data_IF_239180716229
#
_entry.id   IF_239180716229
#
_cell.length_a   1.000
_cell.length_b   1.000
_cell.length_c   1.000
_cell.angle_alpha   90.00
_cell.angle_beta   90.00
_cell.angle_gamma   90.00
#
_symmetry.space_group_name_H-M   'P 1'
#
loop_
_entity.id
_entity.type
_entity.pdbx_description
1 polymer ?
#
# COMPACT_ATOMS: atom_id res chain seq x y z
N UNK A 1 0.41 -4.42 0.37
CA UNK A 1 0.64 -5.47 0.77
C UNK A 1 -0.74 -6.56 1.08
N UNK A 2 -0.93 -7.98 0.70
CA UNK A 2 -1.97 -8.64 0.66
C UNK A 2 -2.46 -9.19 2.16
N UNK A 3 -1.43 -8.89 2.95
CA UNK A 3 -1.79 -8.95 4.94
C UNK A 3 -1.00 -8.40 5.66
N UNK A 4 -1.52 -8.46 6.58
CA UNK A 4 -0.63 -7.29 7.72
C UNK A 4 -1.39 -6.16 7.67
N UNK A 5 -1.13 -5.29 8.94
CA UNK A 5 -1.88 -3.63 9.15
C UNK A 5 -1.30 -2.68 8.12
N UNK A 6 -2.48 -2.09 7.32
CA UNK A 6 -2.01 -0.80 6.56
C UNK A 6 -3.06 0.35 6.48
N UNK A 7 -1.95 1.48 6.77
CA UNK A 7 -2.98 2.33 6.40
C UNK A 7 -3.05 3.23 5.22
N UNK A 8 -4.03 2.70 3.92
CA UNK A 8 -3.93 3.47 2.45
C UNK A 8 -4.58 4.83 2.68
N UNK A 9 -3.67 5.57 1.67
CA UNK A 9 -4.09 6.99 1.88
C UNK A 9 -4.36 7.53 0.31
N UNK A 10 -4.91 8.52 0.08
CA UNK A 10 -5.19 8.80 -1.29
C UNK A 10 -5.74 10.13 -1.49
N UNK A 11 -5.27 10.71 -2.90
CA UNK A 11 -6.06 12.05 -3.00
C UNK A 11 -7.49 11.74 -3.55
N UNK A 12 -8.35 12.80 -3.39
CA UNK A 12 -9.94 12.70 -3.47
C UNK A 12 -10.38 13.29 -4.82
N UNK A 13 -10.07 13.22 -5.86
CA UNK A 13 -10.04 14.03 -7.33
C UNK A 13 -11.68 14.28 -7.42
N UNK A 14 -12.31 13.09 -7.49
CA UNK A 14 -13.84 12.56 -8.27
C UNK A 14 -15.07 12.89 -7.02
N UNK A 15 -14.58 12.36 -5.51
CA UNK A 15 -15.59 12.30 -4.39
C UNK A 15 -16.10 10.63 -4.50
N UNK A 16 -17.58 10.43 -4.27
CA UNK A 16 -17.25 9.17 -3.70
C UNK A 16 -16.73 8.12 -4.68
N UNK A 17 -16.68 8.34 -6.07
CA UNK A 17 -16.07 7.13 -7.16
C UNK A 17 -15.21 7.02 -6.58
N UNK A 18 -14.23 7.72 -6.13
CA UNK A 18 -12.51 7.44 -5.29
C UNK A 18 -12.63 6.14 -4.45
N UNK A 19 -13.65 6.37 -3.63
CA UNK A 19 -13.72 5.26 -2.38
C UNK A 19 -14.60 4.76 -3.60
N UNK A 20 -15.65 4.14 -4.46
CA UNK A 20 -15.94 2.83 -4.56
C UNK A 20 -14.89 1.81 -5.34
N UNK A 21 -14.15 2.72 -6.28
CA UNK A 21 -12.95 2.20 -7.29
C UNK A 21 -12.06 1.84 -6.05
N UNK A 22 -11.32 2.49 -5.50
CA UNK A 22 -10.20 1.85 -4.36
C UNK A 22 -11.08 0.84 -3.32
N UNK A 23 -11.95 0.46 -3.28
CA UNK A 23 -12.87 -0.85 -2.71
C UNK A 23 -12.66 -2.13 -3.91
N UNK A 24 -13.10 -1.71 -4.78
CA UNK A 24 -13.12 -2.68 -6.16
C UNK A 24 -11.72 -3.09 -5.86
N UNK A 25 -11.08 -2.40 -6.10
CA UNK A 25 -8.97 -2.59 -6.61
C UNK A 25 -8.69 -3.35 -5.31
N UNK A 26 -9.18 -2.87 -3.71
CA UNK A 26 -8.41 -3.62 -2.91
C UNK A 26 -9.02 -4.94 -2.49
N UNK A 27 -10.18 -4.83 -2.61
CA UNK A 27 -10.91 -6.34 -2.54
C UNK A 27 -10.73 -7.27 -3.66
N UNK A 28 -9.98 -6.96 -4.91
CA UNK A 28 -9.23 -8.14 -5.49
C UNK A 28 -7.50 -8.78 -4.60
N UNK A 29 -7.44 -7.94 -3.84
CA UNK A 29 -5.91 -8.78 -3.37
C UNK A 29 -6.59 -9.25 -1.63
N UNK A 30 -7.36 -8.25 -0.63
CA UNK A 30 -7.65 -7.99 0.88
C UNK A 30 -8.86 -8.01 0.75
N UNK A 31 -9.61 -8.35 1.58
CA UNK A 31 -11.38 -8.49 2.10
C UNK A 31 -11.62 -7.99 3.36
N UNK A 32 -10.55 -7.68 3.88
CA UNK A 32 -10.78 -6.95 5.30
C UNK A 32 -10.55 -5.52 4.99
N UNK A 33 -10.78 -4.74 4.06
CA UNK A 33 -10.23 -3.63 4.27
C UNK A 33 -11.72 -2.50 4.78
N UNK A 34 -11.17 -1.80 5.40
CA UNK A 34 -12.22 -0.86 6.05
C UNK A 34 -11.73 0.62 5.41
N UNK A 35 -12.90 1.48 5.70
CA UNK A 35 -13.06 2.72 4.86
C UNK A 35 -13.83 3.54 5.67
N UNK A 36 -12.42 4.44 6.07
CA UNK A 36 -12.71 5.82 7.01
C UNK A 36 -13.65 7.12 5.85
N UNK A 37 -14.99 6.76 5.98
CA UNK A 37 -16.01 7.79 5.58
C UNK A 37 -16.99 8.95 6.42
N UNK A 38 -17.35 9.54 6.01
CA UNK A 38 -18.60 10.37 6.21
C UNK A 38 -19.77 9.09 6.55
N UNK A 39 -20.14 10.03 7.78
CA UNK A 39 -21.33 9.46 8.26
C UNK A 39 -22.69 9.92 6.84
N UNK A 40 -22.68 10.40 6.27
CA UNK A 40 -23.37 10.55 5.09
C UNK A 40 -23.52 8.83 3.96
N UNK A 41 -22.06 8.19 3.71
CA UNK A 41 -22.21 7.26 3.35
C UNK A 41 -22.92 6.11 3.58
N UNK A 42 -22.56 5.95 5.33
CA UNK A 42 -23.60 5.04 5.66
C UNK A 42 -25.18 4.91 5.26
N UNK A 43 -25.98 5.59 4.43
CA UNK A 43 -27.18 5.59 3.73
C UNK A 43 -26.44 4.55 2.91
N UNK A 44 -25.98 3.84 2.45
CA UNK A 44 -25.34 2.98 1.08
C UNK A 44 -25.33 1.66 2.11
N UNK A 45 -26.59 0.81 1.73
CA UNK A 45 -26.91 -0.07 3.02
C UNK A 45 -25.47 -1.34 2.45
N UNK A 46 -24.97 -1.47 1.44
CA UNK A 46 -24.24 -2.70 1.08
C UNK A 46 -22.82 -2.54 1.18
N UNK A 47 -22.47 -1.43 1.83
CA UNK A 47 -20.99 -0.87 2.12
C UNK A 47 -20.50 -0.49 3.74
N UNK A 48 -21.87 -0.88 4.62
CA UNK A 48 -21.87 -0.73 5.80
C UNK A 48 -20.87 -1.61 6.86
N UNK A 49 -20.87 -3.15 6.04
CA UNK A 49 -19.63 -3.17 6.62
C UNK A 49 -18.38 -3.02 6.44
N UNK A 50 -18.09 -2.08 5.52
CA UNK A 50 -16.93 -1.73 4.98
C UNK A 50 -16.69 -0.27 5.30
N UNK A 51 -17.63 0.45 5.95
CA UNK A 51 -17.69 2.16 6.38
C UNK A 51 -17.33 1.73 7.74
N UNK A 52 -16.22 2.82 8.18
CA UNK A 52 -15.75 3.43 9.44
C UNK A 52 -16.47 4.80 9.53
N UNK A 53 -17.76 4.79 10.26
CA UNK A 53 -18.06 6.34 9.69
C UNK A 53 -17.23 7.53 10.84
N UNK A 54 -16.58 8.42 10.25
CA UNK A 54 -16.46 9.75 10.99
C UNK A 54 -16.93 10.86 10.69
N UNK A 55 -17.13 11.59 12.11
CA UNK A 55 -17.89 12.97 11.68
C UNK A 55 -16.80 14.14 11.78
N UNK A 56 -17.04 14.41 9.93
CA UNK A 56 -16.17 15.33 9.44
C UNK A 56 -16.63 16.80 9.28
N UNK A 57 -17.51 16.98 10.11
CA UNK A 57 -18.39 18.05 9.85
C UNK A 57 -18.87 18.94 11.15
N UNK A 58 -18.78 18.44 12.50
CA UNK A 58 -18.97 18.84 13.46
C UNK A 58 -18.02 18.52 14.60
N UNK A 59 -17.02 18.79 14.47
CA UNK A 59 -15.77 18.73 15.43
C UNK A 59 -15.62 17.48 15.87
N UNK A 60 -14.53 16.57 15.60
CA UNK A 60 -14.04 15.88 16.66
C UNK A 60 -14.63 14.34 15.93
N UNK A 61 -13.69 12.78 15.58
CA UNK A 61 -14.39 11.82 15.35
C UNK A 61 -14.85 11.57 17.02
N UNK A 62 -16.14 11.00 17.07
CA UNK A 62 -16.39 10.00 18.83
C UNK A 62 -15.06 8.85 18.96
N UNK A 63 -14.77 9.09 20.53
CA UNK A 63 -14.20 7.98 20.70
C UNK A 63 -14.45 6.54 20.39
N UNK A 64 -15.43 6.04 20.36
CA UNK A 64 -15.47 4.87 19.26
C UNK A 64 -15.28 4.35 18.34
N UNK A 65 -15.23 5.58 17.73
CA UNK A 65 -15.55 4.96 16.19
C UNK A 65 -13.62 5.25 16.04
N UNK A 66 -12.91 6.14 16.94
CA UNK A 66 -11.39 5.79 16.32
C UNK A 66 -11.02 4.80 17.21
N UNK A 67 -11.53 4.17 17.99
CA UNK A 67 -11.24 2.56 18.66
C UNK A 67 -11.58 1.67 17.72
N UNK A 68 -12.54 1.89 16.91
CA UNK A 68 -12.85 0.54 16.03
C UNK A 68 -11.79 0.45 14.65
N UNK A 69 -11.25 2.25 14.56
CA UNK A 69 -9.90 1.61 13.52
C UNK A 69 -8.84 1.13 14.04
N UNK A 70 -8.45 1.38 15.35
CA UNK A 70 -7.51 1.34 16.28
C UNK A 70 -7.63 -0.89 16.25
N UNK A 71 -8.46 -1.02 16.52
CA UNK A 71 -9.07 -2.00 17.07
C UNK A 71 -8.69 -3.02 15.60
N UNK A 72 -9.18 -2.65 14.50
CA UNK A 72 -9.38 -3.05 12.89
C UNK A 72 -8.05 -3.25 12.51
N UNK A 73 -7.17 -2.46 12.60
CA UNK A 73 -5.31 -2.02 12.54
C UNK A 73 -4.69 -3.43 13.60
N UNK A 74 -4.98 -3.34 14.88
CA UNK A 74 -4.46 -4.02 15.55
C UNK A 74 -4.41 -5.71 15.13
N UNK A 75 -5.93 -5.87 14.89
CA UNK A 75 -6.32 -7.10 13.77
C UNK A 75 -5.62 -7.27 12.49
N UNK A 76 -4.27 -6.55 12.29
CA UNK A 76 -3.81 -6.55 10.96
C UNK A 76 -4.74 -6.42 9.86
N UNK A 77 -5.76 -5.57 10.14
CA UNK A 77 -6.91 -5.19 9.32
C UNK A 77 -6.44 -4.12 8.17
N UNK A 78 -6.71 -3.81 7.00
CA UNK A 78 -6.45 -2.74 5.90
C UNK A 78 -7.26 -1.47 6.41
N UNK A 79 -7.42 -0.32 6.30
CA UNK A 79 -7.71 0.95 6.06
C UNK A 79 -7.69 2.13 5.35
N UNK A 80 -8.59 2.22 4.41
CA UNK A 80 -8.14 3.03 3.89
C UNK A 80 -8.58 4.71 4.09
N UNK A 81 -8.15 5.89 4.16
CA UNK A 81 -8.62 6.45 4.59
C UNK A 81 -7.95 8.37 3.08
N UNK A 82 -9.30 9.53 3.21
CA UNK A 82 -8.91 10.33 2.53
C UNK A 82 -8.37 11.51 3.29
N UNK A 83 -6.77 11.97 3.37
CA UNK A 83 -6.64 12.75 4.11
C UNK A 83 -7.06 14.02 4.45
N UNK A 84 -7.64 14.51 3.03
CA UNK A 84 -8.39 15.69 2.61
C UNK A 84 -9.46 15.91 3.08
N UNK A 85 -10.27 15.17 3.23
CA UNK A 85 -11.50 14.50 3.98
C UNK A 85 -12.72 15.99 3.00
N UNK A 86 -12.18 15.92 1.66
CA UNK A 86 -13.10 16.93 0.80
C UNK A 86 -12.32 16.48 -0.38
N UNK A 87 -13.35 17.14 -1.48
CA UNK A 87 -13.17 16.52 -2.91
C UNK A 87 -11.47 17.90 -3.58
N UNK A 88 -10.59 17.16 -4.18
CA UNK A 88 -9.68 18.11 -4.64
C UNK A 88 -10.37 19.12 -5.49
N UNK A 89 -9.83 20.56 -5.40
CA UNK A 89 -10.07 21.72 -5.71
C UNK A 89 -9.53 22.32 -7.15
N UNK A 90 -9.73 22.73 -7.98
CA UNK A 90 -8.72 23.56 -8.75
C UNK A 90 -7.52 24.48 -8.30
N UNK A 91 -6.30 24.58 -8.48
CA UNK A 91 -5.46 25.18 -8.06
C UNK A 91 -4.53 25.90 -9.36
N UNK A 92 -3.49 26.37 -8.82
CA UNK A 92 -2.47 27.14 -9.76
C UNK A 92 -1.55 25.73 -10.34
N UNK A 93 -1.64 25.23 -9.49
CA UNK A 93 -1.03 23.48 -10.04
C UNK A 93 -1.34 22.63 -10.30
N UNK A 94 -2.58 22.60 -10.94
CA UNK A 94 -3.78 22.03 -11.06
C UNK A 94 -4.90 21.47 -10.30
N UNK A 95 -5.66 20.38 -10.40
CA UNK A 95 -6.44 19.64 -9.58
C UNK A 95 -5.41 19.07 -8.26
N UNK A 96 -5.95 19.53 -7.16
CA UNK A 96 -5.10 19.31 -5.37
C UNK A 96 -5.70 19.14 -4.59
N UNK A 97 -5.68 18.16 -3.37
CA UNK A 97 -6.70 18.11 -2.42
C UNK A 97 -6.52 19.59 -1.99
N UNK A 98 -6.92 19.97 -0.75
CA UNK A 98 -7.80 21.11 -0.09
C UNK A 98 -6.05 20.08 0.85
N UNK A 99 -6.40 21.23 2.50
CA UNK A 99 -5.49 20.67 3.58
C UNK A 99 -5.75 19.42 4.24
N UNK A 100 -4.99 18.60 3.90
CA UNK A 100 -4.33 17.33 4.48
C UNK A 100 -4.86 17.21 5.94
N UNK A 101 -5.55 16.74 6.61
CA UNK A 101 -5.65 16.38 8.34
C UNK A 101 -4.63 15.47 8.65
N UNK A 102 -4.64 15.68 10.12
CA UNK A 102 -3.53 15.19 10.19
C UNK A 102 -3.87 13.67 11.63
N UNK A 103 -5.23 13.10 10.95
CA UNK A 103 -5.95 12.43 11.32
C UNK A 103 -5.34 10.63 11.22
N UNK A 104 -5.09 10.67 10.03
CA UNK A 104 -4.54 9.88 9.55
C UNK A 104 -3.16 8.98 10.06
N UNK A 105 -2.61 9.98 10.02
CA UNK A 105 -0.83 10.07 10.91
C UNK A 105 -0.55 9.38 12.23
N UNK A 106 -2.00 10.10 12.65
CA UNK A 106 -1.98 9.91 14.36
C UNK A 106 -2.30 8.69 14.50
N UNK A 107 -3.28 8.05 13.44
CA UNK A 107 -3.71 6.64 13.80
C UNK A 107 -2.49 5.42 12.96
N UNK A 108 -1.82 6.32 12.03
CA UNK A 108 -0.68 5.34 11.52
C UNK A 108 0.52 5.05 12.74
N UNK A 109 0.78 6.33 13.65
CA UNK A 109 1.93 6.33 14.47
C UNK A 109 1.63 5.67 15.56
N UNK A 110 0.04 5.54 15.82
CA UNK A 110 -0.19 5.11 17.14
C UNK A 110 -0.20 3.44 17.32
N UNK A 111 -0.94 3.12 16.21
CA UNK A 111 -1.18 1.34 15.44
C UNK A 111 0.42 0.71 15.00
N UNK A 112 1.67 1.71 14.76
CA UNK A 112 2.82 1.33 14.37
C UNK A 112 3.00 0.92 12.74
N UNK A 113 1.56 1.31 11.93
CA UNK A 113 0.78 0.95 10.64
C UNK A 113 1.75 1.49 9.68
N UNK A 114 2.43 0.79 8.51
CA UNK A 114 2.66 1.16 7.36
C UNK A 114 1.62 1.77 6.75
N UNK A 115 2.01 2.80 5.60
CA UNK A 115 1.28 4.03 5.13
C UNK A 115 1.85 3.52 3.67
N UNK A 116 0.78 3.17 2.84
CA UNK A 116 0.54 2.89 1.65
C UNK A 116 -0.24 3.65 0.67
N UNK A 117 0.48 4.63 -0.22
CA UNK A 117 -0.16 6.27 -1.22
C UNK A 117 -0.07 5.08 -2.27
N UNK A 118 -1.46 5.72 -2.65
CA UNK A 118 -2.30 4.91 -3.77
C UNK A 118 -2.73 7.36 -4.74
N UNK A 119 -2.32 7.21 -5.80
CA UNK A 119 -2.29 8.33 -6.68
C UNK A 119 -3.55 8.03 -7.49
N UNK A 120 -4.80 8.77 -7.46
CA UNK A 120 -5.86 8.65 -8.38
C UNK A 120 -5.86 9.59 -9.59
N UNK A 121 -5.47 9.59 -10.72
CA UNK A 121 -5.63 10.45 -11.60
C UNK A 121 -6.82 10.57 -12.99
N UNK A 122 -7.38 11.50 -11.74
CA UNK A 122 -8.91 11.62 -12.27
C UNK A 122 -9.19 13.08 -12.10
N UNK A 123 -10.32 14.06 -12.73
CA UNK A 123 -10.65 14.99 -12.97
C UNK A 123 -12.03 15.26 -13.27
N UNK A 124 -12.72 16.04 -11.99
CA UNK A 124 -14.45 15.99 -12.77
C UNK A 124 -14.57 17.04 -13.41
N UNK A 125 -15.43 17.23 -14.02
CA UNK A 125 -15.48 18.55 -15.38
C UNK A 125 -15.09 20.07 -14.81
N UNK A 126 -14.82 20.88 -15.73
CA UNK A 126 -14.73 22.41 -15.54
C UNK A 126 -16.20 23.05 -14.58
N UNK A 127 -17.18 22.36 -15.72
CA UNK A 127 -18.21 23.01 -14.67
C UNK A 127 -18.22 22.82 -13.18
N UNK A 128 -17.92 22.06 -12.45
CA UNK A 128 -17.59 21.48 -11.61
C UNK A 128 -16.92 22.16 -10.32
N UNK A 129 -15.76 22.86 -11.23
CA UNK A 129 -14.64 23.45 -10.63
C UNK A 129 -15.27 24.89 -10.54
N UNK A 130 -15.47 25.45 -11.45
CA UNK A 130 -16.72 26.34 -11.55
C UNK A 130 -17.39 27.18 -10.76
N UNK A 131 -18.51 25.97 -10.75
CA UNK A 131 -19.41 26.34 -9.55
C UNK A 131 -19.08 25.66 -8.02
N UNK A 132 -17.92 25.21 -7.78
CA UNK A 132 -17.41 24.70 -6.77
C UNK A 132 -15.93 26.15 -6.70
N UNK A 133 -15.60 27.09 -7.35
CA UNK A 133 -15.28 28.03 -6.37
C UNK A 133 -16.05 29.32 -6.16
N UNK A 134 -17.55 29.33 -6.73
CA UNK A 134 -18.77 30.43 -6.41
C UNK A 134 -19.61 29.90 -4.81
N UNK A 135 -19.87 28.68 -5.34
CA UNK A 135 -20.90 28.25 -4.09
C UNK A 135 -20.80 26.63 -3.60
N UNK A 136 -20.04 26.20 -2.72
CA UNK A 136 -19.36 24.64 -2.47
C UNK A 136 -20.61 24.09 -1.97
N UNK A 137 -21.66 23.97 -1.18
CA UNK A 137 -23.10 23.04 -1.57
C UNK A 137 -23.20 22.84 -2.91
N UNK A 138 -23.59 23.57 -3.81
CA UNK A 138 -24.08 23.46 -5.10
C UNK A 138 -23.60 22.35 -6.03
N UNK A 139 -22.00 22.38 -5.37
CA UNK A 139 -20.98 21.79 -6.33
C UNK A 139 -20.58 20.23 -5.27
N UNK A 140 -21.05 19.92 -4.35
CA UNK A 140 -21.43 19.22 -3.39
C UNK A 140 -22.54 18.13 -4.36
N UNK A 141 -23.72 19.10 -4.41
CA UNK A 141 -24.95 18.33 -4.93
C UNK A 141 -24.13 17.74 -6.36
N UNK A 142 -23.33 18.73 -7.09
CA UNK A 142 -23.49 18.03 -9.07
C UNK A 142 -22.17 16.75 -8.27
N UNK A 143 -21.43 16.56 -7.19
CA UNK A 143 -20.69 15.31 -7.48
C UNK A 143 -21.44 14.17 -7.81
N UNK A 144 -22.81 13.61 -7.53
CA UNK A 144 -23.44 12.40 -7.89
C UNK A 144 -23.51 12.27 -9.43
N UNK A 145 -23.89 13.78 -10.16
CA UNK A 145 -24.08 13.54 -11.63
C UNK A 145 -22.46 13.63 -12.29
N UNK A 146 -21.41 14.22 -11.41
CA UNK A 146 -19.88 14.05 -11.61
C UNK A 146 -19.36 12.16 -12.22
N UNK A 147 -19.84 11.76 -10.72
CA UNK A 147 -19.83 10.09 -10.83
C UNK A 147 -20.22 9.58 -12.09
N UNK A 148 -21.32 9.73 -12.39
CA UNK A 148 -22.04 9.10 -13.76
C UNK A 148 -21.55 9.46 -14.57
N UNK A 149 -20.96 10.84 -15.30
CA UNK A 149 -20.01 10.97 -16.01
C UNK A 149 -19.17 10.17 -16.30
N UNK A 150 -18.53 9.70 -15.26
CA UNK A 150 -16.98 8.63 -14.92
C UNK A 150 -17.45 7.09 -15.31
N UNK A 151 -19.03 7.07 -15.22
CA UNK A 151 -19.16 5.80 -15.34
C UNK A 151 -18.67 4.17 -16.50
N UNK A 152 -17.96 5.24 -17.59
CA UNK A 152 -17.66 4.32 -18.78
C UNK A 152 -16.14 4.92 -18.99
N UNK A 153 -15.65 5.80 -18.12
CA UNK A 153 -14.00 5.98 -18.21
C UNK A 153 -13.16 4.92 -17.45
N UNK A 154 -11.89 4.95 -17.77
CA UNK A 154 -11.04 4.56 -16.69
C UNK A 154 -10.32 5.13 -16.10
N UNK A 155 -10.16 4.80 -15.00
CA UNK A 155 -9.91 5.94 -13.42
C UNK A 155 -8.43 5.38 -13.81
N UNK A 156 -7.35 5.40 -13.81
CA UNK A 156 -5.84 5.12 -13.84
C UNK A 156 -5.92 5.86 -12.41
N UNK A 157 -4.88 4.81 -11.08
CA UNK A 157 -4.19 4.11 -9.91
C UNK A 157 -2.91 4.44 -10.33
N UNK A 158 -2.48 4.93 -9.15
CA UNK A 158 -0.46 4.49 -8.77
C UNK A 158 -0.67 4.13 -7.83
N UNK A 159 0.04 3.28 -7.52
CA UNK A 159 -0.04 2.69 -6.52
C UNK A 159 1.58 2.90 -6.38
N UNK A 160 1.88 3.68 -4.97
CA UNK A 160 3.27 3.70 -4.70
C UNK A 160 3.67 2.68 -4.04
N UNK A 161 4.53 2.51 -3.14
CA UNK A 161 5.80 1.98 -2.47
C UNK A 161 5.23 1.81 -1.30
N UNK A 162 5.40 0.63 0.08
CA UNK A 162 4.81 1.14 1.23
C UNK A 162 6.09 2.13 1.82
N UNK A 163 5.46 2.65 2.94
CA UNK A 163 6.20 3.98 3.96
C UNK A 163 6.20 2.92 5.06
N UNK A 164 6.95 2.01 5.17
CA UNK A 164 7.44 1.25 6.44
C UNK A 164 7.26 2.53 7.59
N UNK A 165 6.89 2.24 8.72
CA UNK A 165 6.69 2.76 10.37
C UNK A 165 8.04 3.35 10.86
N UNK A 166 8.74 2.63 10.04
CA UNK A 166 10.31 3.31 10.50
C UNK A 166 10.72 3.95 9.53
N UNK A 167 9.98 4.67 8.79
CA UNK A 167 10.71 5.41 7.75
C UNK A 167 9.67 7.05 8.26
N UNK A 168 8.93 6.93 9.12
CA UNK A 168 8.17 8.60 9.43
C UNK A 168 8.33 8.10 10.87
N UNK A 169 8.26 7.56 11.77
CA UNK A 169 8.37 7.29 13.12
C UNK A 169 9.23 8.21 13.99
N UNK A 170 10.30 8.06 13.66
CA UNK A 170 11.62 9.36 14.33
C UNK A 170 11.43 10.62 13.83
N UNK A 171 10.62 10.85 12.63
CA UNK A 171 10.65 12.63 12.31
C UNK A 171 10.38 13.50 13.30
N UNK A 172 11.28 14.43 13.61
CA UNK A 172 11.13 15.18 14.89
C UNK A 172 10.48 16.63 14.40
N UNK A 173 9.96 16.71 13.27
CA UNK A 173 9.23 17.54 12.56
C UNK A 173 7.69 17.72 13.08
N UNK A 174 7.28 19.08 13.18
CA UNK A 174 5.34 18.94 13.81
C UNK A 174 4.79 18.17 13.12
N UNK A 175 3.61 17.34 13.49
CA UNK A 175 2.71 16.63 12.64
C UNK A 175 2.02 17.11 11.66
N UNK A 176 1.46 18.69 11.83
CA UNK A 176 1.30 19.09 10.14
C UNK A 176 2.40 18.83 9.21
N UNK A 177 3.72 18.90 9.31
CA UNK A 177 4.25 19.02 8.68
C UNK A 177 4.59 17.73 8.02
N UNK A 178 5.06 17.07 9.09
CA UNK A 178 4.74 15.53 8.50
C UNK A 178 3.59 15.14 7.53
N UNK A 179 2.54 15.58 7.66
CA UNK A 179 1.49 15.31 6.40
C UNK A 179 1.75 15.73 5.74
N UNK A 180 2.38 17.01 5.44
CA UNK A 180 2.67 17.85 3.76
C UNK A 180 3.95 16.79 3.67
N UNK A 181 4.85 16.52 3.88
CA UNK A 181 5.71 14.97 3.39
C UNK A 181 5.11 14.03 2.73
N UNK A 182 3.71 13.68 3.43
CA UNK A 182 3.07 12.35 2.98
C UNK A 182 2.23 13.05 1.72
N UNK A 183 1.80 14.54 1.50
CA UNK A 183 0.93 14.94 0.43
C UNK A 183 2.02 15.13 -0.93
N UNK A 184 3.34 15.43 0.08
CA UNK A 184 4.05 15.66 -1.13
C UNK A 184 4.80 14.55 -1.53
N UNK A 185 4.87 13.54 -0.98
CA UNK A 185 5.16 11.98 -1.42
C UNK A 185 4.41 11.58 -2.38
N UNK A 186 2.82 11.41 -2.31
CA UNK A 186 1.93 11.13 -3.28
C UNK A 186 1.85 11.74 -4.35
N UNK A 187 2.10 13.06 -4.57
CA UNK A 187 1.61 13.84 -5.52
C UNK A 187 3.06 14.05 -6.13
N UNK A 188 4.30 13.23 -5.75
CA UNK A 188 5.51 13.15 -6.53
C UNK A 188 5.39 11.96 -7.37
N UNK A 189 4.59 10.43 -7.04
CA UNK A 189 4.01 9.48 -7.52
C UNK A 189 3.16 9.99 -8.89
N UNK A 190 2.23 10.66 -8.44
CA UNK A 190 1.13 10.89 -9.41
C UNK A 190 1.78 11.52 -10.63
N UNK A 191 3.27 12.09 -10.50
CA UNK A 191 3.99 12.50 -11.50
C UNK A 191 5.40 11.90 -12.13
N UNK A 192 5.13 10.67 -11.66
CA UNK A 192 6.16 9.52 -12.31
C UNK A 192 7.30 10.44 -11.68
N UNK A 193 6.95 10.28 -10.78
CA UNK A 193 8.79 10.86 -9.74
C UNK A 193 9.01 10.30 -8.32
N UNK A 194 10.20 9.83 -8.36
CA UNK A 194 10.64 9.43 -6.77
C UNK A 194 9.77 10.03 -5.31
N UNK A 195 9.07 9.72 -4.60
CA UNK A 195 8.56 10.09 -3.55
C UNK A 195 9.99 10.62 -2.27
N UNK A 196 8.98 10.95 -0.89
CA UNK A 196 10.29 11.78 -0.46
C UNK A 196 10.50 11.22 0.39
N UNK A 197 9.74 10.02 1.35
CA UNK A 197 9.70 9.21 2.07
C UNK A 197 10.59 7.93 2.13
N UNK A 198 11.39 7.43 2.85
CA UNK A 198 11.91 6.06 2.57
C UNK A 198 10.02 4.97 2.30
N UNK A 199 10.85 4.11 1.06
CA UNK A 199 10.18 3.44 1.04
C UNK A 199 10.84 1.45 0.55
N UNK A 200 9.38 0.57 1.29
CA UNK A 200 9.78 -0.56 1.08
C UNK A 200 8.60 -1.42 0.01
N UNK A 201 9.90 -2.08 -1.23
CA UNK A 201 9.56 -2.42 -2.31
C UNK A 201 8.99 -3.85 -1.77
N UNK A 202 7.56 -4.60 -2.68
CA UNK A 202 6.64 -5.74 -2.18
C UNK A 202 7.97 -6.43 -2.21
N UNK A 203 7.69 -7.60 -1.57
CA UNK A 203 8.39 -8.63 -1.81
C UNK A 203 8.28 -9.58 -2.95
N UNK A 204 9.33 -9.94 -3.72
CA UNK A 204 9.13 -10.68 -5.12
C UNK A 204 7.98 -11.59 -4.73
N UNK A 205 7.09 -11.95 -5.91
CA UNK A 205 6.69 -13.81 -5.78
C UNK A 205 7.53 -14.45 -6.14
N UNK A 206 7.54 -15.50 -5.08
CA UNK A 206 7.80 -17.30 -5.47
C UNK A 206 8.28 -16.95 -6.97
N UNK A 207 9.32 -18.13 -7.13
CA UNK A 207 9.73 -18.50 -8.49
C UNK A 207 8.59 -19.45 -8.51
N UNK A 208 8.76 -20.05 -10.20
CA UNK A 208 8.60 -21.36 -10.01
C UNK A 208 8.67 -22.07 -9.81
N UNK A 209 8.09 -23.56 -8.96
CA UNK A 209 8.33 -24.77 -8.56
C UNK A 209 8.75 -25.77 -9.26
N UNK A 210 8.46 -25.88 -10.79
CA UNK A 210 8.94 -26.90 -11.34
C UNK A 210 10.26 -26.15 -12.00
N UNK A 211 10.40 -24.89 -12.32
CA UNK A 211 11.75 -24.23 -12.42
C UNK A 211 13.02 -24.38 -11.84
N UNK A 212 12.08 -24.05 -10.22
CA UNK A 212 13.61 -24.24 -9.11
C UNK A 212 14.21 -25.79 -8.93
N UNK A 213 13.14 -26.62 -9.44
CA UNK A 213 12.83 -28.15 -9.10
C UNK A 213 13.98 -28.80 -10.57
N UNK A 214 13.88 -27.91 -11.76
CA UNK A 214 14.98 -28.62 -12.67
C UNK A 214 16.36 -27.73 -12.48
N UNK A 215 16.31 -26.39 -11.88
CA UNK A 215 17.70 -25.60 -11.39
C UNK A 215 18.53 -26.43 -10.50
N UNK A 216 17.55 -26.90 -9.72
CA UNK A 216 18.23 -27.33 -8.07
C UNK A 216 18.90 -29.27 -8.22
N UNK A 217 18.39 -29.70 -9.41
CA UNK A 217 19.15 -30.84 -9.59
C UNK A 217 19.79 -30.84 -10.77
N UNK A 218 20.35 -29.26 -11.11
CA UNK A 218 21.48 -29.47 -12.23
C UNK A 218 22.77 -29.18 -10.98
N UNK A 219 22.49 -28.95 -9.35
CA UNK A 219 23.68 -28.64 -8.81
C UNK A 219 24.12 -29.62 -8.11
N UNK A 220 25.34 -29.71 -7.50
CA UNK A 220 25.98 -30.52 -6.86
C UNK A 220 25.43 -31.23 -5.80
N UNK A 221 25.13 -32.19 -5.39
CA UNK A 221 24.12 -33.15 -4.76
C UNK A 221 25.15 -33.44 -3.82
N UNK A 222 25.07 -33.01 -2.37
CA UNK A 222 25.92 -33.17 -1.57
C UNK A 222 25.57 -34.17 -0.39
N UNK A 223 24.24 -34.30 -0.53
CA UNK A 223 23.91 -35.55 0.66
C UNK A 223 22.29 -35.14 1.38
N UNK A 224 22.07 -36.02 2.64
CA UNK A 224 20.43 -35.64 2.43
C UNK A 224 20.86 -35.10 4.62
N UNK A 225 19.77 -34.68 4.55
CA UNK A 225 19.50 -34.34 6.22
C UNK A 225 18.96 -35.26 7.04
N UNK A 226 18.73 -35.37 8.04
CA UNK A 226 18.14 -36.62 9.13
C UNK A 226 16.38 -36.88 8.92
N UNK A 227 15.66 -35.19 8.39
CA UNK A 227 14.43 -35.25 8.15
C UNK A 227 13.81 -35.41 6.45
N UNK A 228 14.98 -35.93 5.70
CA UNK A 228 14.86 -36.08 4.17
C UNK A 228 14.75 -34.82 3.21
N UNK A 229 15.55 -33.82 3.97
CA UNK A 229 15.80 -32.48 3.02
C UNK A 229 17.23 -33.26 2.45
N UNK A 230 17.29 -32.59 1.21
CA UNK A 230 18.59 -32.32 0.29
C UNK A 230 19.15 -31.46 0.43
N UNK A 231 20.58 -31.51 0.47
CA UNK A 231 21.55 -30.28 0.20
C UNK A 231 22.51 -30.44 -0.71
N UNK A 232 22.37 -29.34 -1.75
CA UNK A 232 22.75 -28.89 -2.98
C UNK A 232 23.94 -27.72 -2.27
N UNK A 233 25.29 -27.80 -3.29
CA UNK A 233 25.68 -26.72 -3.57
C UNK A 233 25.66 -26.06 -4.82
N UNK A 234 25.39 -24.50 -5.04
CA UNK A 234 25.26 -23.65 -5.76
C UNK A 234 25.79 -22.80 -5.71
N UNK A 235 26.59 -22.18 -6.73
CA UNK A 235 27.36 -21.58 -7.19
C UNK A 235 26.82 -20.45 -8.30
N UNK A 236 26.15 -18.99 -7.89
CA UNK A 236 25.56 -18.67 -8.72
C UNK A 236 26.41 -17.74 -10.21
N UNK A 237 25.60 -17.86 -11.13
CA UNK A 237 26.22 -17.82 -12.54
C UNK A 237 25.05 -16.88 -13.33
N UNK A 238 25.37 -15.71 -13.36
CA UNK A 238 24.01 -15.04 -14.18
C UNK A 238 22.75 -15.00 -13.77
N UNK A 239 21.67 -15.63 -14.61
CA UNK A 239 20.20 -15.57 -14.45
C UNK A 239 19.76 -17.03 -13.98
N UNK A 240 19.47 -17.09 -12.85
CA UNK A 240 18.99 -18.12 -11.96
C UNK A 240 17.68 -18.17 -10.95
N UNK A 241 16.70 -19.04 -10.98
CA UNK A 241 15.38 -18.86 -10.34
C UNK A 241 16.15 -19.47 -9.10
N UNK A 242 17.00 -20.44 -9.15
CA UNK A 242 18.05 -20.69 -7.30
C UNK A 242 18.05 -19.42 -6.31
N UNK A 243 18.61 -18.43 -6.83
CA UNK A 243 19.92 -17.09 -7.01
C UNK A 243 18.27 -15.82 -6.36
N UNK A 244 17.39 -16.06 -7.38
CA UNK A 244 16.39 -15.38 -7.31
C UNK A 244 15.41 -15.79 -5.96
N UNK A 245 15.00 -17.03 -5.34
CA UNK A 245 14.52 -17.72 -4.52
C UNK A 245 15.14 -17.21 -3.78
N UNK A 246 16.32 -17.80 -3.51
CA UNK A 246 17.03 -17.46 -2.32
C UNK A 246 17.25 -16.01 -1.42
N UNK A 247 17.53 -14.89 -2.61
CA UNK A 247 16.88 -13.85 -2.66
C UNK A 247 16.16 -13.39 -2.03
N UNK A 248 14.52 -13.74 -2.20
CA UNK A 248 13.57 -13.72 -1.47
C UNK A 248 13.40 -14.08 -0.34
N UNK A 249 13.86 -15.25 -0.52
CA UNK A 249 13.54 -16.08 1.67
C UNK A 249 14.65 -15.42 1.88
N UNK A 250 16.25 -14.34 1.56
CA UNK A 250 16.70 -13.81 2.71
C UNK A 250 15.58 -12.26 3.00
N UNK A 251 15.22 -11.29 2.24
CA UNK A 251 14.70 -10.34 2.00
C UNK A 251 13.22 -10.66 2.99
N UNK A 252 12.52 -11.60 3.33
CA UNK A 252 12.16 -12.12 4.02
C UNK A 252 12.37 -12.33 5.47
N UNK A 253 13.11 -13.39 5.83
CA UNK A 253 13.69 -13.39 7.32
C UNK A 253 14.55 -12.02 7.88
N UNK A 254 15.28 -11.32 6.86
CA UNK A 254 15.92 -9.96 7.39
C UNK A 254 14.63 -8.89 7.81
N UNK A 255 13.94 -9.19 6.54
CA UNK A 255 12.89 -7.82 6.80
C UNK A 255 11.88 -8.15 7.76
N UNK A 256 11.74 -9.42 8.47
CA UNK A 256 11.04 -10.01 9.73
C UNK A 256 11.83 -9.07 10.91
N UNK A 257 13.11 -9.03 10.54
CA UNK A 257 13.88 -8.84 11.90
C UNK A 257 14.35 -6.86 11.99
N UNK A 258 13.79 -6.26 10.79
CA UNK A 258 14.42 -5.12 10.73
C UNK A 258 15.51 -4.81 9.59
N UNK A 259 16.36 -6.14 9.58
CA UNK A 259 17.24 -6.17 8.64
C UNK A 259 17.40 -5.99 7.38
N UNK A 260 16.43 -6.06 6.31
CA UNK A 260 16.34 -6.13 5.49
C UNK A 260 16.17 -5.11 4.42
N UNK A 261 16.72 -5.88 2.99
CA UNK A 261 17.21 -4.31 2.51
C UNK A 261 16.15 -3.73 1.63
N UNK A 262 15.40 -3.75 2.03
CA UNK A 262 13.62 -2.69 1.53
C UNK A 262 13.84 -3.18 -0.09
N UNK A 263 14.58 -4.21 -0.68
CA UNK A 263 14.23 -4.44 -1.64
C UNK A 263 13.46 -5.39 -2.06
N UNK A 264 12.82 -6.07 -3.07
CA UNK A 264 12.36 -7.05 -3.54
C UNK A 264 12.85 -8.36 -3.31
N UNK A 265 14.51 -8.61 -3.77
CA UNK A 265 15.08 -9.70 -3.40
C UNK A 265 16.25 -9.05 -2.35
N UNK A 266 16.86 -10.04 -1.74
CA UNK A 266 18.18 -9.68 -1.11
C UNK A 266 19.32 -10.52 -1.91
N UNK A 267 19.74 -9.61 -3.35
CA UNK A 267 20.86 -10.39 -3.91
C UNK A 267 21.94 -9.47 -4.29
N UNK A 268 22.88 -9.12 -4.10
CA UNK A 268 24.29 -8.47 -4.10
C UNK A 268 25.29 -8.78 -5.28
N UNK A 269 26.26 -7.77 -5.51
CA UNK A 269 27.58 -8.40 -5.99
C UNK A 269 28.18 -9.42 -5.78
N UNK A 270 28.22 -9.42 -4.09
CA UNK A 270 29.08 -10.68 -3.61
C UNK A 270 28.59 -12.31 -3.80
N UNK A 271 27.45 -12.20 -3.97
CA UNK A 271 26.21 -13.50 -4.07
C UNK A 271 27.40 -14.30 -5.28
N UNK A 272 27.60 -13.51 -6.39
CA UNK A 272 28.84 -14.11 -7.49
C UNK A 272 29.60 -15.15 -6.99
N UNK A 273 30.23 -14.36 -6.02
CA UNK A 273 31.67 -15.07 -5.33
C UNK A 273 31.80 -16.25 -4.42
N UNK A 274 30.16 -16.45 -4.29
CA UNK A 274 30.19 -17.58 -2.72
C UNK A 274 29.62 -18.86 -3.43
N UNK A 275 29.85 -19.83 -2.66
CA UNK A 275 29.37 -21.18 -2.44
C UNK A 275 28.04 -20.69 -1.49
N UNK A 276 26.52 -21.32 -2.21
CA UNK A 276 25.70 -21.50 -1.39
C UNK A 276 24.89 -22.70 -0.92
N UNK A 277 24.93 -23.23 0.13
CA UNK A 277 24.40 -24.47 0.72
C UNK A 277 22.88 -24.39 0.44
N UNK A 278 22.40 -24.94 0.04
CA UNK A 278 20.62 -24.97 -0.50
C UNK A 278 20.04 -26.12 0.13
N UNK A 279 19.59 -25.68 1.22
CA UNK A 279 18.42 -26.99 1.63
C UNK A 279 16.71 -27.52 0.75
N UNK A 280 17.05 -28.11 0.39
CA UNK A 280 15.83 -28.34 -0.86
C UNK A 280 14.54 -29.62 -0.55
N UNK A 281 13.54 -29.14 -0.08
CA UNK A 281 12.22 -30.21 0.23
C UNK A 281 11.55 -30.74 -1.60
N UNK A 282 12.17 -31.66 -1.51
CA UNK A 282 11.52 -32.50 -2.72
C UNK A 282 9.84 -33.02 -2.44
N UNK A 283 9.56 -32.80 -2.18
CA UNK A 283 7.73 -33.37 -1.60
C UNK A 283 7.33 -31.39 -2.20
N UNK A 284 7.64 -30.73 -1.08
CA UNK A 284 7.09 -29.57 -1.80
C UNK A 284 7.78 -28.71 -2.48
N UNK A 285 8.62 -28.84 -2.80
CA UNK A 285 9.34 -27.89 -4.83
C UNK A 285 9.52 -26.69 -4.22
N UNK A 286 10.65 -26.80 -3.10
CA UNK A 286 10.64 -25.50 -2.75
C UNK A 286 12.51 -25.45 -1.88
N UNK A 287 13.05 -24.46 -1.47
CA UNK A 287 13.82 -24.00 -0.35
C UNK A 287 13.56 -23.77 0.85
N UNK A 288 13.98 -24.18 1.17
CA UNK A 288 13.78 -24.67 2.81
C UNK A 288 14.76 -23.91 3.94
N UNK A 289 16.08 -23.84 3.50
CA UNK A 289 17.25 -23.10 4.26
C UNK A 289 18.18 -23.06 3.39
#
# INVERSE_FOLDING_TARGET
PSDGRVVIIANHPIGSLDGLALIKLVSEVRHDLKVVANQMLMAIEPLHNMLLPVNNMQGGTPKQHLEAIHNHLAGEGAVLIFPAGEVSRLRPQGVRDTRWHTGFLRIAKQTKSPVLPVYIDAKNSPLFYSVSMVYKPLATALLVKEMFKQRKKHLPMRIGEVIPYEAYSQLTLPLKEQVQLFKRHLYRIGSNRKGVLATQAPIAMPEDRKELSRAIKQCEHLGHTADGKHIYLYQHQGYSPIMREIGRLREIAFRAVGEGTNRRRDIDQYDSHYYHLVLWDESDLEIVG
#
